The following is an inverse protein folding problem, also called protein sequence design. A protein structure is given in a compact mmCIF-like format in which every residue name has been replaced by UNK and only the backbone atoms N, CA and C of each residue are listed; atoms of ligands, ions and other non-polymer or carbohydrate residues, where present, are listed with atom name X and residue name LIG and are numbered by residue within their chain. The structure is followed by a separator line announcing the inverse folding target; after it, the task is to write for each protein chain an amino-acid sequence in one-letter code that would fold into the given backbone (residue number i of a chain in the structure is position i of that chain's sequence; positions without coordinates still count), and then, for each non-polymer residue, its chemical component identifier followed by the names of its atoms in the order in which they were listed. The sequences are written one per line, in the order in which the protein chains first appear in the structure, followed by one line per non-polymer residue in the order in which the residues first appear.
data_IF_489077980507
#
_entry.id   IF_489077980507
#
_cell.length_a   1.000
_cell.length_b   1.000
_cell.length_c   1.000
_cell.angle_alpha   90.00
_cell.angle_beta   90.00
_cell.angle_gamma   90.00
#
_symmetry.space_group_name_H-M   'P 1'
#
loop_
_entity.id
_entity.type
_entity.pdbx_description
1 polymer ?
#
# COMPACT_ATOMS: atom_id res chain seq x y z
N UNK A 1 -25.19 13.88 11.37
CA UNK A 1 -24.85 13.70 11.05
C UNK A 1 -24.18 13.30 10.75
N UNK A 2 -24.20 12.94 10.63
CA UNK A 2 -23.42 12.55 10.35
C UNK A 2 -23.12 12.37 9.90
N UNK A 3 -23.14 11.57 9.91
CA UNK A 3 -21.94 11.36 9.29
C UNK A 3 -21.29 11.02 9.21
N UNK A 4 -21.35 10.92 8.88
CA UNK A 4 -20.34 10.90 8.85
C UNK A 4 -20.48 9.71 8.68
N UNK A 5 -19.83 9.17 8.73
CA UNK A 5 -19.94 8.62 8.68
C UNK A 5 -19.39 7.86 8.65
N UNK A 6 -19.12 7.50 7.83
CA UNK A 6 -19.30 7.17 7.49
C UNK A 6 -18.33 7.40 6.74
N UNK A 7 -17.12 7.49 6.26
CA UNK A 7 -16.57 6.73 5.99
C UNK A 7 -16.06 6.25 6.46
N UNK A 8 -16.16 5.55 6.27
CA UNK A 8 -15.62 4.50 6.76
C UNK A 8 -14.71 3.83 6.91
N UNK A 9 -14.78 3.48 5.93
CA UNK A 9 -14.14 2.75 5.17
C UNK A 9 -12.63 3.20 5.03
N UNK A 10 -11.74 2.80 5.34
CA UNK A 10 -10.40 3.01 5.38
C UNK A 10 -10.10 4.73 4.56
N UNK A 11 -10.70 5.41 5.57
CA UNK A 11 -10.59 7.14 5.28
C UNK A 11 -9.50 7.41 5.22
N UNK A 12 -8.06 6.53 5.79
CA UNK A 12 -7.00 7.05 5.47
C UNK A 12 -5.92 6.70 4.69
N UNK A 13 -6.64 5.93 3.88
CA UNK A 13 -6.13 5.03 2.58
C UNK A 13 -5.79 6.56 1.52
N UNK A 14 -4.66 6.29 1.18
CA UNK A 14 -4.52 7.36 0.20
C UNK A 14 -4.27 6.67 -1.21
N UNK A 15 -4.88 7.00 -2.11
CA UNK A 15 -4.32 7.07 -3.08
C UNK A 15 -2.90 6.92 -4.03
N UNK A 16 -2.48 5.72 -4.58
CA UNK A 16 -1.35 5.53 -5.14
C UNK A 16 -1.16 5.33 -6.36
N UNK A 17 -1.48 6.39 -7.24
CA UNK A 17 -1.60 6.28 -9.01
C UNK A 17 -0.09 5.47 -9.40
N UNK A 18 -0.16 4.62 -10.06
CA UNK A 18 0.93 4.42 -11.22
C UNK A 18 0.46 3.93 -12.32
N UNK A 19 1.93 4.01 -13.21
CA UNK A 19 1.20 4.05 -14.59
C UNK A 19 1.25 2.49 -15.30
N UNK A 20 1.88 1.24 -14.89
CA UNK A 20 1.73 -0.04 -15.29
C UNK A 20 0.35 -0.45 -14.34
N UNK A 21 0.06 -1.71 -14.95
CA UNK A 21 -1.05 -2.72 -14.48
C UNK A 21 -0.64 -2.89 -13.03
N UNK A 22 0.54 -3.25 -12.96
CA UNK A 22 1.04 -3.44 -11.42
C UNK A 22 2.12 -2.77 -11.20
N UNK A 23 2.39 -2.97 -9.60
CA UNK A 23 3.71 -2.18 -8.81
C UNK A 23 3.92 -3.47 -7.80
N UNK A 24 5.44 -3.30 -7.35
CA UNK A 24 6.24 -4.72 -6.78
C UNK A 24 5.66 -3.69 -5.51
N UNK A 25 5.84 -4.92 -4.30
CA UNK A 25 5.24 -4.11 -2.92
C UNK A 25 6.17 -2.87 -2.90
N UNK A 26 7.39 -3.77 -2.61
CA UNK A 26 8.80 -2.90 -2.02
C UNK A 26 8.62 -1.59 -2.98
N UNK A 27 8.42 -1.13 -4.27
CA UNK A 27 8.60 -0.21 -5.08
C UNK A 27 7.34 0.83 -4.85
N UNK A 28 5.83 0.00 -4.33
CA UNK A 28 5.00 0.25 -3.35
C UNK A 28 5.02 1.55 -2.46
N UNK A 29 6.14 1.12 -1.42
CA UNK A 29 6.21 1.63 -0.37
C UNK A 29 7.11 2.63 -0.40
N UNK A 30 8.24 2.47 -1.47
CA UNK A 30 8.97 3.85 -1.56
C UNK A 30 8.22 5.06 -2.50
N UNK A 31 7.65 4.66 -3.54
CA UNK A 31 6.64 5.45 -4.15
C UNK A 31 5.70 6.53 -3.25
N UNK A 32 5.48 5.97 -2.36
CA UNK A 32 4.45 6.15 -0.90
C UNK A 32 5.36 7.03 -0.26
N UNK A 33 6.39 7.30 -0.21
CA UNK A 33 7.34 7.77 0.45
C UNK A 33 6.86 6.87 2.07
N UNK A 34 6.80 6.28 2.24
CA UNK A 34 6.65 5.12 3.48
C UNK A 34 7.48 4.70 4.05
N UNK A 35 8.45 4.24 3.13
CA UNK A 35 10.01 4.13 3.50
C UNK A 35 11.04 4.61 2.61
N UNK A 36 12.09 4.87 3.10
CA UNK A 36 12.78 5.70 2.70
C UNK A 36 13.83 5.05 1.31
N UNK A 37 13.99 4.00 1.09
CA UNK A 37 15.19 3.29 0.44
C UNK A 37 14.86 1.63 0.01
N UNK A 38 15.25 1.27 -0.52
CA UNK A 38 15.09 -0.32 -1.08
C UNK A 38 15.20 -1.15 0.56
N UNK A 39 16.46 -0.92 0.89
CA UNK A 39 16.60 -1.43 2.00
C UNK A 39 15.74 -1.55 2.95
N UNK A 40 15.63 -0.22 3.37
CA UNK A 40 14.42 -0.23 4.84
C UNK A 40 12.98 -1.08 3.81
N UNK A 41 12.80 -0.97 2.76
CA UNK A 41 11.14 -1.70 2.31
C UNK A 41 11.67 -3.18 2.14
N UNK A 42 12.65 -3.65 1.95
CA UNK A 42 12.85 -5.00 2.48
C UNK A 42 12.86 -5.66 3.77
N UNK A 43 13.34 -4.87 4.60
CA UNK A 43 13.64 -4.80 5.84
C UNK A 43 12.12 -4.94 6.81
N UNK A 44 11.34 -3.94 6.50
CA UNK A 44 9.64 -3.65 7.15
C UNK A 44 8.85 -4.89 6.83
N UNK A 45 9.34 -4.90 5.16
CA UNK A 45 8.35 -6.21 4.88
C UNK A 45 8.69 -7.90 5.29
N UNK A 46 10.02 -7.93 5.37
CA UNK A 46 10.44 -9.55 6.23
C UNK A 46 10.41 -9.66 7.72
N UNK A 47 10.05 -8.13 7.93
CA UNK A 47 9.49 -8.01 9.64
C UNK A 47 8.09 -8.57 9.93
N UNK A 48 7.57 -8.42 8.45
CA UNK A 48 6.13 -8.47 9.18
C UNK A 48 5.55 -7.67 9.36
N UNK A 49 5.62 -5.98 8.73
CA UNK A 49 5.22 -4.71 9.86
C UNK A 49 4.24 -4.38 8.18
N UNK A 50 4.05 -5.41 7.27
CA UNK A 50 3.26 -4.49 5.81
C UNK A 50 2.22 -5.53 5.59
N UNK A 51 1.05 -4.93 5.40
CA UNK A 51 -0.18 -5.87 4.97
C UNK A 51 -0.76 -5.74 3.79
N UNK A 52 -1.07 -6.34 2.76
CA UNK A 52 -1.69 -6.33 1.62
C UNK A 52 -3.49 -7.03 1.91
N UNK A 53 -4.44 -5.99 1.54
CA UNK A 53 -5.15 -6.36 1.79
C UNK A 53 -5.93 -6.95 3.01
N UNK A 54 -5.29 -6.17 4.21
CA UNK A 54 -5.00 -6.62 5.66
C UNK A 54 -4.57 -8.40 6.30
N UNK A 55 -3.50 -8.39 5.48
CA UNK A 55 -2.89 -9.94 5.80
C UNK A 55 -1.50 -9.33 5.45
N UNK A 56 -0.83 -10.17 6.34
CA UNK A 56 0.69 -9.85 6.54
C UNK A 56 1.54 -9.86 5.38
N UNK A 57 2.22 -9.10 4.54
CA UNK A 57 2.57 -9.85 3.64
C UNK A 57 4.21 -10.23 3.40
N UNK A 58 5.06 -10.65 3.66
CA UNK A 58 6.93 -10.77 3.60
C UNK A 58 7.49 -10.98 2.19
N UNK A 59 6.86 -11.08 1.62
CA UNK A 59 7.55 -10.86 -0.37
C UNK A 59 7.34 -9.31 -0.83
N UNK A 60 8.76 -8.93 -0.29
CA UNK A 60 8.97 -8.02 -1.14
C UNK A 60 8.70 -7.74 -2.72
N UNK A 61 8.40 -8.67 -3.54
CA UNK A 61 8.42 -9.07 -4.89
C UNK A 61 6.87 -9.20 -5.13
N UNK A 62 5.75 -9.45 -4.59
CA UNK A 62 4.78 -9.25 -4.09
C UNK A 62 3.99 -8.09 -5.51
N UNK A 63 3.43 -8.20 -6.33
CA UNK A 63 2.18 -7.74 -7.19
C UNK A 63 1.30 -7.30 -6.77
N UNK A 64 1.52 -5.85 -6.45
CA UNK A 64 -0.05 -5.45 -6.60
C UNK A 64 -0.73 -4.64 -7.83
N UNK A 65 -2.14 -4.25 -7.46
CA UNK A 65 -2.63 -4.30 -8.77
C UNK A 65 -4.02 -3.04 -8.68
N UNK A 66 -4.57 -2.95 -9.36
CA UNK A 66 -5.41 -1.64 -8.89
C UNK A 66 -6.46 -2.04 -7.75
N UNK A 67 -6.64 -1.40 -6.82
CA UNK A 67 -7.73 -1.81 -5.10
C UNK A 67 -7.06 -2.35 -4.31
N UNK A 68 -5.57 -2.42 -4.70
CA UNK A 68 -5.12 -3.37 -3.55
C UNK A 68 -4.90 -2.32 -2.25
N UNK A 69 -4.83 -2.94 -1.05
CA UNK A 69 -4.52 -1.96 -0.25
C UNK A 69 -3.47 -2.38 0.91
N UNK A 70 -2.58 -1.56 0.92
CA UNK A 70 -1.33 -1.87 1.43
C UNK A 70 -1.30 -1.21 3.39
N UNK A 71 -1.14 -1.71 4.08
CA UNK A 71 -1.27 -0.79 5.16
C UNK A 71 0.82 -1.15 5.98
N UNK A 72 1.01 -0.07 6.56
CA UNK A 72 2.57 -0.13 7.03
C UNK A 72 2.44 0.84 8.29
N UNK A 73 2.82 0.74 9.20
CA UNK A 73 3.07 2.04 10.93
C UNK A 73 1.62 2.58 10.59
N UNK A 74 0.56 2.01 10.44
CA UNK A 74 -0.88 2.56 10.86
C UNK A 74 -1.33 3.48 9.94
N UNK A 75 -0.84 3.37 8.54
CA UNK A 75 -0.88 4.31 7.08
C UNK A 75 -1.73 3.49 6.32
N UNK A 76 -2.68 3.56 4.84
CA UNK A 76 -2.46 2.62 4.08
C UNK A 76 -2.50 3.66 2.44
N UNK A 77 -1.81 2.99 2.04
CA UNK A 77 -2.37 3.22 0.74
C UNK A 77 -3.37 2.06 -0.28
N UNK A 78 -4.04 2.65 -1.01
CA UNK A 78 -4.69 2.06 -2.06
C UNK A 78 -4.28 2.01 -3.77
N UNK A 79 -4.11 1.11 -4.43
CA UNK A 79 -3.12 1.47 -5.52
C UNK A 79 -4.45 1.57 -6.36
N UNK A 80 -3.39 2.81 -7.69
CA UNK A 80 -4.49 3.50 -8.77
C UNK A 80 -3.89 2.68 -9.91
N UNK A 81 -4.26 1.66 -10.49
CA UNK A 81 -3.58 1.13 -11.99
C UNK A 81 -4.10 1.87 -12.75
N UNK A 82 -3.49 2.45 -13.66
CA UNK A 82 -3.53 3.46 -15.07
C UNK A 82 -4.42 2.15 -15.81
N UNK A 83 -5.71 2.76 -16.21
CA UNK A 83 -6.19 1.69 -17.11
C UNK A 83 -6.41 2.24 -18.54
N UNK A 84 -5.45 3.13 -18.94
CA UNK A 84 -5.37 3.58 -20.05
C UNK A 84 -7.09 3.55 -20.84
#
# INVERSE_FOLDING_TARGET
MMDTMTETNAPDARPLPIRDASIRLGQALKLAALVEDGAMARDVIQDGMVTVNGEVETRRGRQLHGGDVVGFNGEEIVIEADQG
#
